data_IF_026688287389
#
_entry.id   IF_026688287389
#
_cell.length_a   1.000
_cell.length_b   1.000
_cell.length_c   1.000
_cell.angle_alpha   90.00
_cell.angle_beta   90.00
_cell.angle_gamma   90.00
#
_symmetry.space_group_name_H-M   'P 1'
#
loop_
_entity.id
_entity.type
_entity.pdbx_description
1 polymer ?
#
# COMPACT_ATOMS: atom_id res chain seq x y z
N UNK A 1 -9.69 -8.39 -8.02
CA UNK A 1 -9.52 -8.33 -6.43
C UNK A 1 -9.97 -6.46 -6.48
N UNK A 2 -11.16 -6.81 -5.33
CA UNK A 2 -11.90 -5.94 -5.11
C UNK A 2 -11.10 -4.75 -3.80
N UNK A 3 -10.99 -3.20 -4.08
CA UNK A 3 -10.41 -2.83 -3.17
C UNK A 3 -11.97 -1.69 -2.08
N UNK A 4 -10.87 -1.54 -1.17
CA UNK A 4 -12.61 -0.73 -0.11
C UNK A 4 -11.59 0.40 0.75
N UNK A 5 -11.92 1.56 1.32
CA UNK A 5 -11.40 2.60 1.96
C UNK A 5 -11.94 3.61 2.63
N UNK A 6 -11.47 4.11 4.00
CA UNK A 6 -12.50 5.01 3.94
C UNK A 6 -12.12 6.21 3.46
N UNK A 7 -12.94 6.93 3.04
CA UNK A 7 -13.12 8.29 2.24
C UNK A 7 -12.08 9.44 2.83
N UNK A 8 -12.45 9.14 4.64
CA UNK A 8 -11.72 10.33 5.34
C UNK A 8 -10.43 9.96 5.24
N UNK A 9 -10.02 9.04 5.09
CA UNK A 9 -8.40 8.32 5.42
C UNK A 9 -7.84 8.62 3.78
N UNK A 10 -8.42 8.42 2.57
CA UNK A 10 -8.28 8.76 1.37
C UNK A 10 -7.97 10.32 1.23
N UNK A 11 -8.78 11.23 1.82
CA UNK A 11 -8.52 13.06 1.82
C UNK A 11 -7.14 13.25 2.96
N UNK A 12 -6.95 12.72 3.73
CA UNK A 12 -5.92 12.78 4.55
C UNK A 12 -4.29 12.31 3.85
N UNK A 13 -5.01 11.00 3.75
CA UNK A 13 -3.75 10.18 2.66
C UNK A 13 -2.99 11.54 1.90
N UNK A 14 -4.09 11.61 1.05
CA UNK A 14 -3.43 12.47 -0.52
C UNK A 14 -2.88 13.85 0.21
N UNK A 15 -3.46 14.07 1.16
CA UNK A 15 -2.75 15.50 1.55
C UNK A 15 -1.27 15.78 2.02
N UNK A 16 -1.10 14.74 2.42
CA UNK A 16 0.10 14.31 3.55
C UNK A 16 1.10 13.52 2.97
N UNK A 17 0.45 12.69 1.92
CA UNK A 17 1.80 11.69 1.47
C UNK A 17 1.88 11.89 -0.19
N UNK A 18 0.92 12.83 -0.52
CA UNK A 18 0.54 12.89 -2.22
C UNK A 18 0.20 11.70 -3.16
N UNK A 19 -0.05 10.77 -2.60
CA UNK A 19 -0.41 9.25 -3.22
C UNK A 19 -2.43 9.14 -2.67
N UNK A 20 -2.90 8.60 -3.92
CA UNK A 20 -4.11 8.69 -3.84
C UNK A 20 -4.33 7.31 -3.30
N UNK A 21 -5.57 6.97 -3.10
CA UNK A 21 -5.79 5.38 -3.02
C UNK A 21 -5.86 4.86 -4.27
N UNK A 22 -6.65 5.13 -5.09
CA UNK A 22 -7.17 4.68 -6.58
C UNK A 22 -5.30 4.20 -7.03
N UNK A 23 -4.15 5.32 -6.90
CA UNK A 23 -2.94 4.96 -7.65
C UNK A 23 -2.52 4.05 -6.61
N UNK A 24 -2.55 4.02 -5.17
CA UNK A 24 -2.32 2.87 -4.37
C UNK A 24 -2.97 1.30 -4.88
N UNK A 25 -4.18 1.13 -4.97
CA UNK A 25 -4.45 0.01 -5.40
C UNK A 25 -3.67 -0.50 -6.98
N UNK A 26 -3.39 0.04 -8.05
CA UNK A 26 -2.80 -0.15 -9.13
C UNK A 26 -1.37 -1.14 -9.14
N UNK A 27 -0.71 -0.77 -7.56
CA UNK A 27 0.19 -1.62 -6.79
C UNK A 27 0.05 -3.41 -7.04
N UNK A 28 -1.14 -3.39 -6.68
CA UNK A 28 -1.50 -5.01 -5.99
C UNK A 28 -1.39 -5.31 -8.02
N UNK A 29 -1.88 -4.48 -8.98
CA UNK A 29 -1.28 -5.16 -10.28
C UNK A 29 0.18 -5.41 -11.10
N UNK A 30 1.23 -4.79 -9.74
CA UNK A 30 2.61 -5.42 -10.61
C UNK A 30 3.30 -6.53 -10.13
N UNK A 31 3.66 -7.30 -10.95
CA UNK A 31 3.80 -8.78 -10.85
C UNK A 31 5.11 -8.93 -10.19
N UNK A 32 5.85 -8.03 -9.64
CA UNK A 32 6.91 -8.17 -8.79
C UNK A 32 6.83 -7.25 -7.53
N UNK A 33 5.83 -7.07 -7.05
CA UNK A 33 5.34 -6.54 -5.93
C UNK A 33 5.16 -8.18 -4.73
N UNK A 34 6.17 -7.38 -3.46
CA UNK A 34 6.09 -7.81 -2.35
C UNK A 34 4.98 -7.94 -1.38
N UNK A 35 4.79 -8.56 -0.44
CA UNK A 35 3.75 -8.40 0.61
C UNK A 35 4.69 -9.14 1.84
N UNK A 36 4.16 -7.91 2.87
CA UNK A 36 5.07 -8.22 4.56
C UNK A 36 4.17 -8.02 5.72
N UNK A 37 4.00 -9.16 6.25
CA UNK A 37 3.14 -9.02 7.56
C UNK A 37 3.29 -8.12 8.02
N UNK A 38 2.60 -6.55 8.48
CA UNK A 38 2.75 -5.56 9.61
C UNK A 38 2.57 -6.05 11.30
N UNK A 39 3.62 -7.12 12.08
CA UNK A 39 3.12 -7.59 13.50
C UNK A 39 2.87 -5.81 14.17
N UNK A 40 3.83 -5.05 13.58
CA UNK A 40 3.62 -3.96 14.78
C UNK A 40 2.30 -3.19 14.42
N UNK A 41 1.22 -3.53 13.91
CA UNK A 41 0.17 -2.58 13.36
C UNK A 41 -1.10 -3.56 13.51
N UNK A 42 -0.58 -5.07 13.55
CA UNK A 42 -1.54 -6.12 14.05
C UNK A 42 -2.34 -6.84 14.95
N UNK A 43 -2.65 -4.99 15.83
CA UNK A 43 -3.69 -5.63 17.02
C UNK A 43 -5.10 -6.17 16.90
N UNK A 44 -5.62 -5.79 16.03
CA UNK A 44 -7.43 -5.99 15.74
C UNK A 44 -7.46 -6.90 14.84
N UNK A 45 -6.65 -6.67 13.49
CA UNK A 45 -6.78 -7.50 12.32
C UNK A 45 -5.52 -7.13 11.64
N UNK A 46 -5.29 -8.21 10.97
CA UNK A 46 -3.80 -8.56 10.29
C UNK A 46 -3.77 -7.48 9.39
N UNK A 47 -2.99 -6.91 9.56
CA UNK A 47 -2.10 -6.09 8.21
C UNK A 47 -0.62 -6.20 7.59
N UNK A 48 -0.74 -5.61 6.50
CA UNK A 48 0.16 -6.12 5.78
C UNK A 48 0.86 -4.80 4.77
N UNK A 49 2.13 -5.17 4.53
CA UNK A 49 2.67 -3.95 3.80
C UNK A 49 2.74 -4.50 2.52
N UNK A 50 2.77 -3.83 1.43
CA UNK A 50 2.77 -4.13 -0.23
C UNK A 50 3.46 -3.40 -0.71
N UNK A 51 5.06 -4.12 -1.46
CA UNK A 51 5.83 -2.89 -2.15
C UNK A 51 6.06 -3.17 -3.25
N UNK A 52 5.37 -1.98 -4.35
CA UNK A 52 5.42 -2.40 -5.55
C UNK A 52 5.50 -0.90 -6.46
N UNK A 53 5.15 -1.25 -7.46
CA UNK A 53 5.38 -0.06 -8.81
C UNK A 53 3.41 0.06 -9.03
N UNK A 54 3.27 1.75 -8.53
CA UNK A 54 1.98 2.19 -9.22
C UNK A 54 1.58 2.12 -10.91
N UNK A 55 0.56 2.06 -11.48
CA UNK A 55 0.61 2.81 -12.62
C UNK A 55 1.52 4.15 -13.14
N UNK A 56 1.45 5.05 -12.43
CA UNK A 56 2.26 6.07 -12.95
C UNK A 56 3.55 5.95 -12.69
N UNK A 57 4.14 4.67 -12.17
CA UNK A 57 5.78 4.01 -12.28
C UNK A 57 6.48 4.78 -10.71
N UNK A 58 5.64 4.57 -9.75
CA UNK A 58 6.39 5.07 -8.59
C UNK A 58 6.37 4.36 -7.57
N UNK A 59 7.42 3.78 -6.77
CA UNK A 59 7.41 2.57 -6.05
C UNK A 59 6.68 3.37 -4.79
N UNK A 60 5.78 2.44 -4.47
CA UNK A 60 4.85 2.83 -3.14
C UNK A 60 4.49 1.77 -1.90
N UNK A 61 4.62 1.98 -1.01
CA UNK A 61 4.14 1.10 0.05
C UNK A 61 3.03 1.09 0.58
N UNK A 62 2.23 0.28 0.43
CA UNK A 62 0.13 0.36 0.83
C UNK A 62 0.63 -0.31 1.91
N UNK A 63 -0.05 -0.20 3.20
CA UNK A 63 -0.53 -1.00 4.16
C UNK A 63 -2.46 -0.93 3.72
N UNK A 64 -2.34 -2.24 4.20
CA UNK A 64 -3.79 -3.30 4.23
C UNK A 64 -4.14 -4.35 4.70
N UNK A 65 -5.45 -4.45 4.40
CA UNK A 65 -5.74 -5.47 5.37
C UNK A 65 -7.09 -6.01 4.57
N UNK A 66 -7.39 -7.62 4.59
CA UNK A 66 -7.99 -8.39 4.06
C UNK A 66 -9.35 -8.24 5.31
N UNK A 67 -10.63 -8.08 4.26
CA UNK A 67 -12.11 -7.90 4.52
C UNK A 67 -13.05 -8.59 3.58
N UNK A 68 -12.95 -9.87 3.66
CA UNK A 68 -13.72 -10.82 3.19
C UNK A 68 -13.08 -11.14 2.11
N UNK A 69 -13.86 -10.45 0.82
CA UNK A 69 -13.17 -10.96 -0.29
C UNK A 69 -12.83 -9.47 -1.25
N UNK A 70 -12.51 -8.16 -0.15
CA UNK A 70 -12.12 -7.01 -0.16
C UNK A 70 -10.47 -6.85 -0.11
N UNK A 71 -9.64 -6.19 -0.35
CA UNK A 71 -8.61 -5.56 0.41
C UNK A 71 -8.86 -4.04 0.76
N UNK A 72 -8.71 -4.18 1.42
CA UNK A 72 -9.24 -2.85 2.33
C UNK A 72 -7.34 -1.72 2.69
N UNK A 73 -7.61 -0.92 1.70
CA UNK A 73 -6.56 0.05 1.73
C UNK A 73 -6.56 1.30 2.49
N UNK A 74 -5.33 0.97 3.79
CA UNK A 74 -5.12 2.05 5.50
C UNK A 74 -4.13 3.26 5.08
N UNK A 75 -3.69 3.12 4.25
CA UNK A 75 -2.48 4.03 4.13
C UNK A 75 -1.81 3.43 2.75
N UNK A 76 -1.22 4.79 2.15
CA UNK A 76 -0.18 4.53 1.21
C UNK A 76 0.94 6.02 1.04
N UNK A 77 1.95 5.44 0.85
CA UNK A 77 3.07 6.31 0.48
C UNK A 77 4.14 6.16 -0.56
N UNK A 78 5.23 6.81 -0.93
CA UNK A 78 6.11 6.77 -1.42
C UNK A 78 7.34 6.03 -0.92
N UNK A 79 8.56 5.08 -1.54
CA UNK A 79 8.99 4.56 -0.50
C UNK A 79 10.35 5.61 -0.79
N UNK A 80 10.95 5.48 0.41
CA UNK A 80 12.48 5.93 0.71
C UNK A 80 13.02 5.74 -0.55
N UNK A 81 14.66 6.40 -0.33
CA UNK A 81 15.56 5.69 -1.22
C UNK A 81 16.01 4.94 -0.58
N UNK A 82 16.94 4.40 0.36
CA UNK A 82 16.85 3.38 1.26
C UNK A 82 16.01 2.57 1.20
N UNK A 83 14.36 2.40 1.42
CA UNK A 83 13.20 1.23 0.68
C UNK A 83 13.71 0.83 -0.35
N UNK A 84 13.74 1.61 -1.16
CA UNK A 84 14.03 1.59 -2.96
C UNK A 84 14.84 1.06 -2.85
N UNK A 85 16.16 0.86 -2.43
CA UNK A 85 17.25 0.03 -2.64
C UNK A 85 17.27 -1.24 -1.99
N UNK A 86 16.48 -1.12 -1.37
CA UNK A 86 16.44 -2.82 -0.51
C UNK A 86 15.36 -2.89 -1.38
N UNK A 87 14.61 -2.75 -2.09
CA UNK A 87 13.12 -3.49 -2.86
C UNK A 87 14.04 -4.03 -3.97
N UNK A 88 14.74 -3.11 -4.29
CA UNK A 88 15.78 -3.65 -5.74
C UNK A 88 16.48 -4.57 -5.56
N UNK A 89 16.97 -4.73 -4.52
CA UNK A 89 18.29 -5.94 -4.43
C UNK A 89 17.91 -7.35 -4.20
N UNK A 90 16.30 -7.44 -3.56
CA UNK A 90 15.85 -8.29 -3.84
C UNK A 90 15.37 -9.29 -5.34
#
# INVERSE_FOLDING_TARGET
>A
MDFEWDPNKAVTNLAKHGVSFSEAATVFGDPLAVSYFDPGHSDDEDRYLTFGHSNEGRLLIVSHTDRGDRNRIISARQATRRETKQYEQE
#
